data_IF_545487752209
#
_entry.id   IF_545487752209
#
_cell.length_a   1.000
_cell.length_b   1.000
_cell.length_c   1.000
_cell.angle_alpha   90.00
_cell.angle_beta   90.00
_cell.angle_gamma   90.00
#
_symmetry.space_group_name_H-M   'P 1'
#
loop_
_entity.id
_entity.type
_entity.pdbx_description
1 polymer ?
#
# COMPACT_ATOMS: atom_id res chain seq x y z
N UNK A 1 -24.85 -18.70 10.82
CA UNK A 1 -25.39 -17.49 9.95
C UNK A 1 -23.88 -16.88 10.25
N UNK A 2 -22.90 -16.28 9.24
CA UNK A 2 -21.88 -15.57 9.24
C UNK A 2 -22.34 -14.50 8.59
N UNK A 3 -21.62 -13.37 9.59
CA UNK A 3 -21.73 -11.96 9.51
C UNK A 3 -20.95 -11.44 8.06
N UNK A 4 -19.90 -12.06 8.10
CA UNK A 4 -19.08 -11.80 6.97
C UNK A 4 -19.85 -12.01 5.55
N UNK A 5 -20.94 -13.35 5.11
CA UNK A 5 -21.10 -13.44 4.47
C UNK A 5 -22.24 -12.46 4.07
N UNK A 6 -22.86 -12.40 5.09
CA UNK A 6 -24.16 -11.29 4.51
C UNK A 6 -24.02 -10.29 4.07
N UNK A 7 -22.59 -9.46 4.64
CA UNK A 7 -21.95 -8.19 3.93
C UNK A 7 -21.46 -8.31 2.66
N UNK A 8 -20.86 -9.45 2.08
CA UNK A 8 -20.06 -9.49 1.18
C UNK A 8 -21.44 -9.67 0.12
N UNK A 9 -22.85 -10.33 0.55
CA UNK A 9 -23.96 -10.34 -0.01
C UNK A 9 -24.55 -9.01 -0.36
N UNK A 10 -24.51 -7.95 0.21
CA UNK A 10 -24.84 -6.63 0.34
C UNK A 10 -24.01 -5.86 -0.32
N UNK A 11 -22.88 -6.46 -0.23
CA UNK A 11 -21.77 -5.23 -1.00
C UNK A 11 -22.31 -6.18 -2.60
N UNK A 12 -22.36 -7.32 -2.61
CA UNK A 12 -22.43 -7.27 -3.97
C UNK A 12 -24.05 -6.84 -5.19
N UNK A 13 -25.03 -6.77 -4.34
CA UNK A 13 -26.32 -6.38 -4.42
C UNK A 13 -26.54 -4.50 -4.97
N UNK A 14 -25.04 -4.14 -4.09
CA UNK A 14 -24.99 -2.65 -4.08
C UNK A 14 -24.32 -2.34 -5.33
N UNK A 15 -23.28 -3.36 -5.76
CA UNK A 15 -22.65 -2.72 -7.08
C UNK A 15 -23.35 -3.44 -8.55
N UNK A 16 -24.27 -4.47 -8.26
CA UNK A 16 -25.52 -4.27 -9.47
C UNK A 16 -26.16 -3.70 -10.15
N UNK A 17 -26.52 -2.29 -8.37
CA UNK A 17 -27.76 -1.38 -8.89
C UNK A 17 -26.69 0.10 -9.41
N UNK A 18 -25.13 0.45 -9.46
CA UNK A 18 -24.52 1.49 -9.56
C UNK A 18 -24.37 1.44 -11.56
N UNK A 19 -24.30 0.40 -12.07
CA UNK A 19 -24.03 -0.23 -13.10
C UNK A 19 -25.11 0.13 -14.84
N UNK A 20 -26.60 0.98 -14.46
CA UNK A 20 -27.66 1.03 -15.49
C UNK A 20 -28.12 2.54 -16.05
N UNK A 21 -26.82 3.30 -16.29
CA UNK A 21 -27.29 3.92 -17.53
C UNK A 21 -26.39 3.69 -18.50
N UNK A 22 -27.54 3.48 -19.60
CA UNK A 22 -27.48 3.31 -20.96
C UNK A 22 -26.66 3.36 -21.65
N UNK A 23 -26.04 2.55 -22.31
CA UNK A 23 -26.21 2.50 -24.13
C UNK A 23 -25.69 1.12 -24.81
N UNK A 24 -26.05 0.37 -25.87
CA UNK A 24 -26.52 -0.65 -26.30
C UNK A 24 -25.39 -1.70 -26.74
N UNK A 25 -26.09 -2.46 -27.20
CA UNK A 25 -24.98 -3.66 -27.47
C UNK A 25 -24.50 -4.89 -26.74
N UNK A 26 -24.09 -5.87 -25.90
CA UNK A 26 -24.14 -7.34 -26.62
C UNK A 26 -24.87 -7.99 -25.23
N UNK A 27 -25.26 -9.10 -25.49
CA UNK A 27 -25.98 -10.00 -24.35
C UNK A 27 -24.78 -11.31 -24.44
N UNK A 28 -23.67 -11.79 -23.71
CA UNK A 28 -23.33 -12.85 -23.91
C UNK A 28 -22.36 -13.43 -22.79
N UNK A 29 -22.41 -12.80 -21.53
CA UNK A 29 -21.76 -12.43 -20.78
C UNK A 29 -22.25 -13.13 -19.15
N UNK A 30 -23.80 -13.74 -19.82
CA UNK A 30 -24.55 -14.31 -18.31
C UNK A 30 -24.69 -15.59 -18.31
N UNK A 31 -23.86 -16.22 -19.76
CA UNK A 31 -24.64 -17.86 -19.71
C UNK A 31 -23.28 -18.33 -19.20
N UNK A 32 -22.10 -17.63 -19.29
CA UNK A 32 -20.69 -18.81 -18.64
C UNK A 32 -20.94 -19.12 -16.99
N UNK A 33 -21.48 -18.46 -16.59
CA UNK A 33 -21.47 -18.17 -14.68
C UNK A 33 -22.62 -18.97 -14.76
N UNK A 34 -23.71 -18.59 -15.40
CA UNK A 34 -24.83 -20.12 -14.71
C UNK A 34 -24.68 -21.16 -15.21
N UNK A 35 -23.64 -21.57 -16.58
CA UNK A 35 -23.78 -22.61 -16.48
C UNK A 35 -22.42 -23.64 -16.00
N UNK A 36 -21.30 -22.70 -15.31
CA UNK A 36 -20.19 -22.97 -14.29
C UNK A 36 -21.24 -23.54 -12.27
N UNK A 37 -21.84 -22.43 -12.55
CA UNK A 37 -22.64 -22.41 -11.15
C UNK A 37 -24.36 -23.77 -11.48
N UNK A 38 -24.48 -24.18 -12.73
CA UNK A 38 -24.96 -25.55 -12.86
C UNK A 38 -24.68 -26.67 -12.55
N UNK A 39 -23.03 -26.95 -13.25
CA UNK A 39 -22.16 -27.52 -13.04
C UNK A 39 -21.91 -28.23 -11.62
N UNK A 40 -21.39 -26.75 -10.37
CA UNK A 40 -20.88 -27.39 -9.39
C UNK A 40 -22.34 -27.75 -8.35
N UNK A 41 -24.24 -27.56 -8.62
CA UNK A 41 -24.77 -27.68 -8.17
C UNK A 41 -25.48 -29.19 -8.13
N UNK A 42 -24.97 -29.80 -9.26
CA UNK A 42 -25.71 -31.06 -10.00
C UNK A 42 -24.69 -32.04 -9.12
N UNK A 43 -23.58 -31.96 -8.63
CA UNK A 43 -22.68 -33.18 -8.59
C UNK A 43 -22.94 -33.30 -7.23
N UNK A 44 -23.72 -33.27 -6.13
CA UNK A 44 -23.87 -33.58 -4.99
C UNK A 44 -25.12 -34.86 -4.30
N UNK A 45 -25.42 -35.62 -5.38
CA UNK A 45 -26.31 -36.72 -4.82
C UNK A 45 -25.96 -37.71 -6.03
N UNK A 46 -25.23 -38.83 -5.35
CA UNK A 46 -24.98 -40.47 -5.80
C UNK A 46 -23.89 -40.61 -5.89
N UNK A 47 -23.13 -41.69 -5.80
CA UNK A 47 -22.89 -42.64 -5.17
C UNK A 47 -21.59 -43.15 -4.55
N UNK A 48 -21.41 -44.02 -3.58
CA UNK A 48 -20.24 -44.94 -2.96
C UNK A 48 -19.10 -45.64 -4.05
N UNK A 49 -17.97 -45.61 -4.15
CA UNK A 49 -17.34 -46.77 -4.26
C UNK A 49 -16.07 -46.41 -4.79
N UNK A 50 -14.74 -46.71 -3.68
CA UNK A 50 -13.75 -47.08 -4.19
C UNK A 50 -12.50 -46.09 -5.28
N UNK A 51 -11.81 -45.87 -4.26
CA UNK A 51 -10.28 -45.67 -4.39
C UNK A 51 -9.68 -44.45 -5.08
N UNK A 52 -8.48 -44.11 -4.78
CA UNK A 52 -7.34 -42.94 -5.35
C UNK A 52 -7.45 -41.75 -5.79
N UNK A 53 -7.25 -40.98 -4.42
CA UNK A 53 -6.97 -39.35 -5.09
C UNK A 53 -5.56 -39.36 -6.05
N UNK A 54 -5.54 -38.90 -7.32
CA UNK A 54 -4.08 -38.43 -8.01
C UNK A 54 -5.13 -37.58 -8.99
N UNK A 55 -4.02 -36.20 -9.18
CA UNK A 55 -4.24 -35.04 -9.99
C UNK A 55 -4.58 -34.97 -10.61
N UNK A 56 -5.25 -33.73 -11.38
CA UNK A 56 -5.28 -33.39 -12.91
C UNK A 56 -4.22 -32.86 -13.77
N UNK A 57 -4.25 -34.32 -14.47
CA UNK A 57 -3.45 -34.10 -15.25
C UNK A 57 -3.51 -33.06 -16.23
N UNK A 58 -2.44 -31.84 -16.15
CA UNK A 58 -2.58 -30.77 -17.19
C UNK A 58 -1.74 -31.40 -18.46
N UNK A 59 -2.47 -31.69 -19.73
CA UNK A 59 -2.50 -31.78 -20.94
C UNK A 59 -2.35 -30.76 -21.83
N UNK A 60 -1.29 -30.12 -22.30
CA UNK A 60 -1.23 -28.70 -22.96
C UNK A 60 0.97 -28.98 -22.68
N UNK A 61 1.06 -29.18 -24.54
CA UNK A 61 2.06 -29.47 -25.38
C UNK A 61 2.84 -27.86 -25.20
N UNK A 62 3.38 -27.59 -24.51
CA UNK A 62 4.33 -26.68 -24.20
C UNK A 62 5.83 -26.57 -23.86
N UNK A 63 6.75 -26.84 -24.85
CA UNK A 63 8.26 -27.04 -23.45
C UNK A 63 8.74 -25.98 -22.93
N UNK A 64 9.27 -26.73 -21.82
CA UNK A 64 9.67 -25.74 -20.89
C UNK A 64 10.85 -25.67 -20.99
N UNK A 65 11.33 -23.95 -21.15
CA UNK A 65 12.50 -23.82 -21.43
C UNK A 65 12.99 -23.80 -20.06
N UNK A 66 14.54 -24.55 -19.33
CA UNK A 66 15.12 -24.61 -18.73
C UNK A 66 16.56 -24.13 -18.80
N UNK A 67 16.77 -23.33 -19.33
CA UNK A 67 18.31 -22.81 -19.12
C UNK A 67 18.90 -22.98 -17.96
N UNK A 68 19.88 -24.18 -18.64
CA UNK A 68 21.23 -24.16 -17.51
C UNK A 68 21.34 -23.68 -16.74
N UNK A 69 22.09 -23.68 -15.48
CA UNK A 69 22.93 -23.43 -14.16
C UNK A 69 24.53 -23.55 -15.01
N UNK A 70 25.11 -21.98 -15.33
CA UNK A 70 26.32 -21.54 -15.57
C UNK A 70 27.07 -21.24 -14.24
N UNK A 71 28.21 -22.61 -14.05
CA UNK A 71 29.04 -22.05 -12.81
C UNK A 71 29.98 -21.33 -13.06
N UNK A 72 29.78 -19.92 -12.41
CA UNK A 72 30.42 -19.00 -12.33
C UNK A 72 31.71 -19.03 -11.31
N UNK A 73 32.85 -19.87 -12.17
CA UNK A 73 34.02 -19.52 -11.57
C UNK A 73 34.39 -18.26 -10.90
N UNK A 74 34.58 -18.57 -9.68
CA UNK A 74 35.85 -17.04 -9.36
C UNK A 74 36.64 -16.89 -9.38
N UNK A 75 36.60 -15.63 -10.54
CA UNK A 75 38.65 -15.05 -10.40
C UNK A 75 38.14 -13.86 -10.00
N UNK A 76 39.22 -13.10 -9.36
CA UNK A 76 39.16 -11.62 -8.37
C UNK A 76 39.29 -10.39 -9.64
N UNK A 77 39.09 -9.27 -9.27
CA UNK A 77 39.34 -8.07 -9.78
C UNK A 77 38.51 -7.13 -8.72
N UNK A 78 38.57 -6.91 -7.11
CA UNK A 78 37.88 -6.30 -6.54
C UNK A 78 38.67 -4.92 -6.97
N UNK A 79 37.67 -3.60 -7.40
CA UNK A 79 37.95 -2.40 -7.00
C UNK A 79 37.94 -1.97 -6.08
N UNK A 80 38.63 -1.44 -4.86
CA UNK A 80 37.69 -0.74 -3.67
C UNK A 80 37.42 0.19 -4.24
N UNK A 81 36.27 0.23 -4.75
CA UNK A 81 34.97 1.71 -4.34
C UNK A 81 34.80 2.26 -3.30
N UNK A 82 36.23 3.06 -2.81
CA UNK A 82 35.58 3.27 -1.46
C UNK A 82 34.04 3.85 -1.18
N UNK A 83 33.51 2.46 -0.64
CA UNK A 83 31.59 3.54 0.11
C UNK A 83 32.80 4.25 1.23
N UNK A 84 32.21 5.36 1.23
CA UNK A 84 32.51 6.42 2.23
C UNK A 84 31.91 5.80 3.60
N UNK A 85 31.99 6.28 4.70
CA UNK A 85 31.70 6.18 5.94
C UNK A 85 30.19 5.80 6.01
N UNK A 86 29.56 5.00 6.30
CA UNK A 86 28.56 4.32 6.80
C UNK A 86 27.78 5.36 7.77
N UNK A 87 27.43 6.24 7.45
CA UNK A 87 26.65 7.37 8.87
C UNK A 87 25.41 8.10 7.83
N UNK A 88 25.18 7.06 7.02
CA UNK A 88 24.43 7.91 5.74
C UNK A 88 23.15 7.51 5.81
N UNK A 89 22.13 6.75 6.79
CA UNK A 89 21.17 5.90 6.26
C UNK A 89 20.28 6.24 5.78
N UNK A 90 19.28 7.75 5.70
CA UNK A 90 18.34 7.67 5.17
C UNK A 90 18.19 9.69 4.43
N UNK A 91 19.86 10.34 5.08
CA UNK A 91 20.15 11.71 5.01
C UNK A 91 19.70 11.98 3.06
N UNK A 92 20.11 11.09 2.99
CA UNK A 92 20.26 11.52 0.77
C UNK A 92 19.08 11.52 0.36
N UNK A 93 18.02 10.20 0.85
CA UNK A 93 16.57 10.29 0.29
C UNK A 93 16.02 11.87 0.65
N UNK A 94 16.15 11.54 2.48
CA UNK A 94 15.22 12.69 2.77
C UNK A 94 15.43 14.18 1.96
N UNK A 95 16.97 14.30 1.92
CA UNK A 95 17.36 15.43 1.07
C UNK A 95 16.24 15.52 -0.48
N UNK A 96 16.65 14.76 -1.60
CA UNK A 96 16.36 14.25 -2.40
C UNK A 96 14.42 14.84 -2.39
N UNK A 97 14.00 14.08 -1.36
CA UNK A 97 12.25 14.40 -1.06
C UNK A 97 11.97 15.84 -0.39
N UNK A 98 13.04 16.68 -0.15
CA UNK A 98 12.90 17.30 0.31
C UNK A 98 12.67 18.29 -0.89
N UNK A 99 14.12 18.59 -1.90
CA UNK A 99 14.26 19.46 -2.93
C UNK A 99 13.56 19.04 -3.55
N UNK A 100 12.73 17.60 -3.79
CA UNK A 100 11.32 17.46 -5.13
C UNK A 100 10.41 18.19 -5.20
N UNK A 101 9.58 18.04 -3.28
CA UNK A 101 8.28 18.25 -2.91
C UNK A 101 8.36 19.59 -2.81
N UNK A 102 9.29 20.39 -2.63
CA UNK A 102 9.86 21.51 -1.91
C UNK A 102 9.39 21.72 -0.49
N UNK A 103 9.66 20.99 0.37
CA UNK A 103 9.68 20.59 1.77
C UNK A 103 10.99 20.86 2.70
N UNK A 104 11.12 21.62 4.01
CA UNK A 104 12.00 21.53 4.79
C UNK A 104 12.66 19.86 5.14
N UNK A 105 13.91 19.60 4.86
CA UNK A 105 14.38 18.50 5.66
C UNK A 105 14.19 18.01 6.44
N UNK A 106 14.25 19.06 7.50
CA UNK A 106 13.50 18.54 9.15
C UNK A 106 11.96 18.21 9.21
N UNK A 107 11.46 18.37 8.48
CA UNK A 107 10.16 18.16 8.50
C UNK A 107 10.12 16.97 8.42
N UNK A 108 10.78 16.54 7.42
CA UNK A 108 10.48 14.54 6.54
C UNK A 108 11.08 14.10 7.94
N UNK A 109 12.14 14.57 8.49
CA UNK A 109 12.94 13.71 9.29
C UNK A 109 11.93 13.68 10.70
N UNK A 110 11.35 14.72 11.34
CA UNK A 110 10.24 14.35 11.95
C UNK A 110 9.52 13.94 12.23
N UNK A 111 8.83 14.16 11.18
CA UNK A 111 7.39 13.22 10.86
C UNK A 111 7.56 11.86 10.72
N UNK A 112 9.47 10.89 9.88
CA UNK A 112 9.69 9.94 10.12
C UNK A 112 9.66 9.62 11.56
N UNK A 113 10.48 10.27 12.22
CA UNK A 113 10.89 9.85 13.70
C UNK A 113 9.57 9.79 14.46
N UNK A 114 8.67 10.61 14.32
CA UNK A 114 6.99 10.60 15.06
C UNK A 114 6.47 9.28 14.58
N UNK A 115 6.64 8.99 13.31
CA UNK A 115 5.78 7.51 12.37
C UNK A 115 6.35 6.25 12.85
N UNK A 116 8.15 6.18 13.01
CA UNK A 116 8.68 4.90 12.86
C UNK A 116 9.79 5.01 13.75
N UNK A 117 10.12 5.91 13.82
CA UNK A 117 11.67 6.60 14.71
C UNK A 117 12.39 5.73 14.03
N UNK A 118 12.11 5.79 12.83
CA UNK A 118 13.66 5.44 11.80
C UNK A 118 13.19 4.27 11.42
N UNK A 119 12.57 3.14 12.06
CA UNK A 119 12.28 1.57 11.87
C UNK A 119 11.60 1.56 9.77
N UNK A 120 12.57 0.81 8.95
CA UNK A 120 11.92 1.21 8.14
C UNK A 120 10.88 -0.41 7.40
N UNK A 121 11.27 -1.07 8.77
CA UNK A 121 10.26 -2.96 8.61
C UNK A 121 9.06 -1.96 9.54
N UNK A 122 8.97 -1.32 9.72
CA UNK A 122 7.42 -0.67 11.04
C UNK A 122 6.31 -0.72 10.23
N UNK A 123 5.37 -2.00 11.09
CA UNK A 123 4.11 -2.35 10.50
C UNK A 123 3.04 -2.13 11.79
N UNK A 124 2.07 -1.10 11.40
CA UNK A 124 0.98 -0.75 12.56
C UNK A 124 0.45 -1.96 12.57
N UNK A 125 -0.44 -1.97 13.67
CA UNK A 125 -1.57 -2.70 14.09
C UNK A 125 -2.90 -2.21 12.59
N UNK A 126 -3.00 -1.11 12.16
CA UNK A 126 -3.77 -0.91 11.50
C UNK A 126 -2.85 -1.03 9.59
N UNK A 127 -1.99 -1.41 9.63
CA UNK A 127 -1.53 -1.87 8.52
C UNK A 127 -0.81 -0.53 7.70
N UNK A 128 -0.44 0.20 8.65
CA UNK A 128 0.54 1.41 8.09
C UNK A 128 2.07 0.88 7.96
N UNK A 129 2.91 1.47 6.98
CA UNK A 129 3.73 0.40 6.29
C UNK A 129 5.43 1.02 6.54
N UNK A 130 6.71 1.52 7.05
CA UNK A 130 7.94 1.96 6.69
C UNK A 130 8.02 3.57 7.09
N UNK A 131 8.93 3.93 7.16
CA UNK A 131 9.51 4.96 8.13
C UNK A 131 8.51 6.52 7.88
N UNK A 132 7.34 6.63 7.09
CA UNK A 132 6.37 7.37 6.61
C UNK A 132 4.98 6.73 7.09
N UNK A 133 4.81 5.21 7.39
CA UNK A 133 3.76 4.61 7.97
C UNK A 133 2.66 4.76 6.86
N UNK A 134 2.89 4.66 5.41
CA UNK A 134 1.75 5.08 4.62
C UNK A 134 1.37 3.76 5.03
N UNK A 135 -0.44 4.11 4.84
CA UNK A 135 -1.36 3.05 5.01
C UNK A 135 -1.44 2.44 3.62
N UNK A 136 -2.18 1.58 3.36
CA UNK A 136 -2.05 0.91 2.07
C UNK A 136 -2.74 1.13 0.79
N UNK A 137 -3.50 2.12 0.86
CA UNK A 137 -4.70 2.62 0.11
C UNK A 137 -4.34 3.84 -0.33
N UNK A 138 -3.28 4.59 0.61
CA UNK A 138 -2.11 5.91 0.65
C UNK A 138 -1.22 5.93 -0.80
N UNK A 139 0.09 4.30 0.00
CA UNK A 139 0.65 4.05 -0.67
C UNK A 139 0.13 3.49 -2.29
N UNK A 140 -0.46 2.69 -2.82
CA UNK A 140 -1.53 2.75 -3.59
C UNK A 140 -1.98 3.92 -4.34
N UNK A 141 -2.53 4.75 -4.00
CA UNK A 141 -2.68 6.14 -4.93
C UNK A 141 -1.71 6.94 -4.87
N UNK A 142 -0.24 7.04 -4.59
CA UNK A 142 0.91 7.63 -4.52
C UNK A 142 1.89 7.11 -5.30
N UNK A 143 1.55 5.75 -5.78
CA UNK A 143 2.77 5.32 -6.64
C UNK A 143 3.46 4.47 -5.78
N UNK A 144 3.74 3.83 -4.80
CA UNK A 144 4.42 3.05 -3.74
C UNK A 144 4.03 2.00 -4.12
N UNK A 145 5.14 0.92 -4.84
CA UNK A 145 4.67 -0.12 -5.21
C UNK A 145 5.52 -1.35 -3.76
N UNK A 146 6.67 -0.84 -3.34
CA UNK A 146 7.19 -1.07 -2.03
C UNK A 146 7.04 -0.35 -0.68
N UNK A 147 6.28 -0.26 0.32
CA UNK A 147 6.12 0.56 1.50
C UNK A 147 7.20 0.45 1.81
N UNK A 148 8.29 -1.00 2.25
CA UNK A 148 8.99 -1.21 2.75
C UNK A 148 10.48 -0.61 2.74
N UNK A 149 10.76 -0.60 1.10
CA UNK A 149 11.79 0.52 0.24
C UNK A 149 11.85 1.40 1.03
N UNK A 150 12.74 1.95 1.67
CA UNK A 150 13.22 3.08 2.35
C UNK A 150 12.67 4.76 1.49
N UNK A 151 13.58 4.53 -0.11
CA UNK A 151 13.48 5.52 -0.88
C UNK A 151 11.53 5.81 -1.34
N UNK A 152 11.01 4.49 -2.36
CA UNK A 152 9.92 4.53 -1.79
C UNK A 152 8.81 5.21 -1.19
N UNK A 153 9.23 4.95 0.28
CA UNK A 153 8.58 5.03 1.60
C UNK A 153 8.20 6.36 1.86
N UNK A 154 9.79 7.24 1.63
CA UNK A 154 10.17 8.47 2.37
C UNK A 154 9.33 9.50 0.85
N UNK A 155 9.69 9.05 -0.52
CA UNK A 155 9.40 9.79 -2.03
C UNK A 155 7.43 9.62 -1.78
N UNK A 156 6.87 8.54 -1.38
CA UNK A 156 5.95 8.41 -1.29
C UNK A 156 5.10 9.55 -0.22
N UNK A 157 5.93 9.29 1.02
CA UNK A 157 4.90 10.18 2.20
C UNK A 157 4.76 11.53 2.16
N UNK A 158 6.87 11.75 1.78
CA UNK A 158 6.69 13.38 1.50
C UNK A 158 6.19 13.74 0.25
N UNK A 159 6.13 13.23 -0.72
CA UNK A 159 4.95 13.97 -1.69
C UNK A 159 3.47 13.81 -0.82
N UNK A 160 2.95 12.73 -0.29
CA UNK A 160 1.62 13.11 0.27
C UNK A 160 1.79 14.59 1.31
N UNK A 161 2.82 14.67 2.24
CA UNK A 161 2.93 15.78 3.17
C UNK A 161 2.72 17.41 2.11
N UNK A 162 3.88 17.29 1.29
CA UNK A 162 3.21 18.22 0.46
C UNK A 162 2.07 18.45 -0.15
N UNK A 163 1.52 17.23 -0.37
CA UNK A 163 -0.15 17.99 -0.58
C UNK A 163 -0.79 18.64 0.28
N UNK A 164 -0.26 17.94 1.92
CA UNK A 164 -1.24 18.65 3.00
C UNK A 164 -0.92 19.88 2.87
N UNK A 165 0.23 20.07 2.96
CA UNK A 165 0.66 21.63 3.12
C UNK A 165 -0.11 22.49 2.08
N UNK A 166 -0.32 22.42 0.85
CA UNK A 166 -0.70 22.48 -0.25
C UNK A 166 -1.95 23.07 0.08
N UNK A 167 -2.88 21.66 0.70
CA UNK A 167 -4.22 21.91 0.62
C UNK A 167 -4.62 22.60 1.43
N UNK A 168 -3.36 23.12 2.95
CA UNK A 168 -3.93 23.75 4.20
C UNK A 168 -2.99 25.37 4.17
N UNK A 169 -2.72 26.14 3.19
CA UNK A 169 -2.22 27.41 2.67
C UNK A 169 -0.81 27.51 3.24
N UNK A 170 0.50 25.98 3.54
CA UNK A 170 1.45 26.18 4.27
C UNK A 170 1.40 26.23 5.69
N UNK A 171 0.35 26.11 6.18
CA UNK A 171 0.04 25.63 7.64
C UNK A 171 0.28 24.13 8.04
N UNK A 172 1.61 23.87 8.53
CA UNK A 172 2.41 23.08 8.58
C UNK A 172 1.29 22.22 9.84
N UNK A 173 1.03 23.02 10.96
CA UNK A 173 0.30 21.96 12.41
C UNK A 173 -0.86 21.86 11.63
N UNK A 174 -1.60 22.08 10.49
CA UNK A 174 -2.76 21.45 10.12
C UNK A 174 -2.49 20.62 9.02
N UNK A 175 -1.44 20.24 8.59
CA UNK A 175 -1.42 20.02 7.38
C UNK A 175 -0.89 18.53 8.30
N UNK A 176 0.12 18.05 9.34
CA UNK A 176 0.30 17.46 10.46
C UNK A 176 -1.05 16.49 10.89
N UNK A 177 -1.74 17.58 11.16
CA UNK A 177 -3.18 16.67 11.51
C UNK A 177 -3.97 16.01 10.36
N UNK A 178 -4.16 16.59 9.67
CA UNK A 178 -4.45 16.19 8.27
C UNK A 178 -4.03 14.86 7.36
N UNK A 179 -2.22 14.73 7.78
CA UNK A 179 -1.56 13.75 7.30
C UNK A 179 -2.03 12.52 8.40
N UNK A 180 -2.01 12.80 9.80
CA UNK A 180 -2.41 11.67 10.85
C UNK A 180 -4.10 11.35 10.74
N UNK A 181 -4.86 12.51 11.22
CA UNK A 181 -6.34 11.72 11.04
C UNK A 181 -7.17 12.15 8.98
N UNK A 182 -6.31 12.04 8.28
CA UNK A 182 -6.55 12.13 6.71
C UNK A 182 -7.07 13.94 6.87
N UNK A 183 -7.52 14.44 5.24
CA UNK A 183 -7.89 15.63 5.64
C UNK A 183 -9.30 16.05 5.40
N UNK A 184 -10.13 15.02 5.01
CA UNK A 184 -11.39 15.13 5.24
C UNK A 184 -12.09 15.23 6.67
N UNK A 185 -11.13 14.84 7.30
CA UNK A 185 -10.98 14.73 8.90
C UNK A 185 -11.42 16.45 9.25
N UNK A 186 -10.04 17.03 8.60
CA UNK A 186 -9.20 18.58 9.33
C UNK A 186 -10.23 19.75 8.45
N UNK A 187 -10.74 18.66 7.49
CA UNK A 187 -11.75 19.60 6.41
C UNK A 187 -13.33 19.87 7.24
N UNK A 188 -13.81 18.89 7.71
CA UNK A 188 -15.07 18.76 8.61
C UNK A 188 -15.16 19.73 10.30
N UNK A 189 -14.27 19.62 10.47
CA UNK A 189 -13.37 20.11 11.94
C UNK A 189 -13.00 21.61 11.39
N UNK A 190 -12.83 22.46 9.98
CA UNK A 190 -12.03 23.53 9.92
C UNK A 190 -10.84 23.65 10.72
N UNK A 191 -9.99 22.66 10.77
CA UNK A 191 -8.81 22.59 11.27
C UNK A 191 -8.79 21.17 12.23
N UNK A 192 -7.91 21.20 13.11
CA UNK A 192 -6.61 20.06 13.68
C UNK A 192 -8.36 19.62 14.74
N UNK A 193 -8.31 18.67 14.56
CA UNK A 193 -9.62 17.90 15.14
C UNK A 193 -9.66 17.76 16.92
N UNK A 194 -10.77 17.49 17.33
CA UNK A 194 -10.69 17.28 18.80
C UNK A 194 -10.14 15.76 19.30
N UNK A 195 -9.47 14.98 18.71
CA UNK A 195 -8.57 13.96 18.66
C UNK A 195 -7.52 14.30 20.01
N UNK A 196 -7.26 13.69 20.77
CA UNK A 196 -6.24 13.98 21.39
C UNK A 196 -4.86 12.99 20.84
N UNK A 197 -5.33 11.59 20.30
CA UNK A 197 -3.86 10.87 19.31
C UNK A 197 -3.37 12.56 18.23
N UNK A 198 -4.37 12.96 17.79
CA UNK A 198 -4.02 14.28 16.38
C UNK A 198 -3.50 15.17 17.09
N UNK A 199 -3.72 15.68 17.94
CA UNK A 199 -3.08 16.91 18.95
C UNK A 199 -1.84 16.54 19.38
N UNK A 200 -1.75 15.03 20.05
CA UNK A 200 -0.55 14.92 20.12
C UNK A 200 0.26 14.21 19.05
N UNK A 201 0.05 13.97 18.39
CA UNK A 201 1.19 14.01 17.12
C UNK A 201 1.30 15.07 16.64
N UNK A 202 0.51 16.11 16.31
CA UNK A 202 1.24 17.56 15.97
C UNK A 202 1.98 18.02 16.73
N UNK A 203 1.78 18.27 17.85
CA UNK A 203 2.72 18.46 19.08
C UNK A 203 3.97 17.80 19.19
N UNK A 204 3.93 16.64 19.02
CA UNK A 204 5.41 15.32 18.91
C UNK A 204 6.13 16.15 17.72
N UNK A 205 5.46 16.00 16.60
CA UNK A 205 6.16 16.47 15.77
C UNK A 205 6.63 17.68 15.15
N UNK A 206 5.66 18.85 15.89
CA UNK A 206 6.42 19.97 15.51
C UNK A 206 7.65 20.34 17.20
N UNK A 207 7.51 19.58 17.79
CA UNK A 207 8.54 19.76 18.99
C UNK A 207 9.99 19.24 18.21
N UNK A 208 9.81 18.19 17.48
CA UNK A 208 11.06 17.24 16.68
C UNK A 208 11.53 18.40 15.58
N UNK A 209 10.62 19.55 14.94
CA UNK A 209 10.77 19.96 14.14
C UNK A 209 11.46 21.43 14.13
N UNK A 210 11.17 21.74 15.87
CA UNK A 210 11.79 22.94 16.33
C UNK A 210 12.91 22.99 16.95
N UNK A 211 13.32 21.80 17.50
CA UNK A 211 14.85 21.38 18.42
C UNK A 211 15.65 21.60 17.80
#
# INVERSE_FOLDING_TARGET
MDIQSLKILMDINAMQTLGSVQSSQDTNTSSLFSELLGEVLQNTEKTKSGNTISPLLYNGTSDIYMPTNPSIQNEAQATPTSRGPISSNYEDIIKKAAEKYNLPEKLISSVIKQESNFDAAAISSAGATGLMQLMPGTAKYLGVTNSLDPEQNIMGGAKYLSKMLSQFNGNIETALAAYNAGPGTVNRYAGIPPYKETQNYVRKVMNYYQS
#
